data_IF_797430846509
#
_entry.id   IF_797430846509
#
_cell.length_a   1.000
_cell.length_b   1.000
_cell.length_c   1.000
_cell.angle_alpha   90.00
_cell.angle_beta   90.00
_cell.angle_gamma   90.00
#
_symmetry.space_group_name_H-M   'P 1'
#
loop_
_entity.id
_entity.type
_entity.pdbx_description
1 polymer ?
#
# COMPACT_ATOMS: atom_id res chain seq x y z
N UNK A 1 33.99 -3.75 64.42
CA UNK A 1 35.42 -3.34 63.55
C UNK A 1 35.62 -4.01 62.02
N UNK A 2 34.46 -3.09 61.30
CA UNK A 2 35.34 -2.99 60.02
C UNK A 2 34.28 -4.18 58.72
N UNK A 3 33.58 -3.06 57.83
CA UNK A 3 33.02 -3.17 56.96
C UNK A 3 33.68 -3.53 55.86
N UNK A 4 33.72 -4.11 54.56
CA UNK A 4 34.05 -3.86 53.39
C UNK A 4 34.37 -5.49 52.66
N UNK A 5 34.10 -5.98 51.35
CA UNK A 5 33.27 -5.52 50.43
C UNK A 5 33.20 -6.91 49.69
N UNK A 6 31.69 -7.07 48.90
CA UNK A 6 31.78 -7.98 47.78
C UNK A 6 30.20 -7.61 47.13
N UNK A 7 29.61 -6.29 47.35
CA UNK A 7 28.33 -5.91 46.73
C UNK A 7 29.10 -5.65 45.30
N UNK A 8 28.51 -6.63 44.18
CA UNK A 8 28.36 -6.45 42.88
C UNK A 8 28.05 -7.51 41.98
N UNK A 9 27.50 -8.44 42.85
CA UNK A 9 26.71 -9.63 41.79
C UNK A 9 25.31 -9.72 42.05
N UNK A 10 24.24 -9.11 42.50
CA UNK A 10 23.08 -9.46 42.97
C UNK A 10 21.98 -8.64 42.34
N UNK A 11 22.49 -7.41 41.93
CA UNK A 11 21.60 -5.87 41.52
C UNK A 11 21.30 -6.44 39.74
N UNK A 12 21.73 -7.11 39.12
CA UNK A 12 21.36 -7.11 37.72
C UNK A 12 19.98 -8.57 37.39
N UNK A 13 19.36 -8.68 38.24
CA UNK A 13 18.27 -9.80 38.20
C UNK A 13 16.71 -9.50 38.37
N UNK A 14 16.58 -7.90 38.48
CA UNK A 14 15.37 -6.98 39.16
C UNK A 14 14.40 -6.00 38.02
N UNK A 15 15.65 -5.70 36.73
CA UNK A 15 14.55 -5.04 36.21
C UNK A 15 14.24 -5.68 34.76
N UNK A 16 14.25 -7.01 34.12
CA UNK A 16 13.34 -7.72 33.38
C UNK A 16 12.21 -7.90 33.42
N UNK A 17 11.23 -8.08 33.80
CA UNK A 17 10.40 -8.30 34.69
C UNK A 17 8.91 -7.40 34.43
N UNK A 18 9.08 -6.27 33.61
CA UNK A 18 7.59 -5.50 33.40
C UNK A 18 7.99 -4.49 32.05
N UNK A 19 7.96 -5.32 31.39
CA UNK A 19 7.61 -4.82 29.48
C UNK A 19 7.03 -6.27 29.17
N UNK A 20 5.46 -6.65 29.76
CA UNK A 20 4.87 -7.73 29.26
C UNK A 20 4.21 -6.96 27.80
N UNK A 21 5.42 -7.62 26.53
CA UNK A 21 4.31 -7.23 25.44
C UNK A 21 3.31 -7.42 25.19
N UNK A 22 2.33 -6.46 25.25
CA UNK A 22 1.37 -6.85 24.48
C UNK A 22 1.14 -7.87 23.14
N UNK A 23 0.89 -9.14 23.39
CA UNK A 23 1.08 -9.51 22.08
C UNK A 23 0.32 -9.13 21.39
N UNK A 24 0.31 -8.67 20.34
CA UNK A 24 -0.68 -7.96 18.74
C UNK A 24 -1.55 -9.45 18.95
N UNK A 25 -3.04 -9.11 18.50
CA UNK A 25 -4.13 -10.11 18.69
C UNK A 25 -3.97 -11.34 17.84
N UNK A 26 -4.38 -12.51 18.42
CA UNK A 26 -3.29 -13.53 17.30
C UNK A 26 -4.30 -13.95 16.25
N UNK A 27 -3.79 -13.28 14.90
CA UNK A 27 -4.03 -13.76 13.43
C UNK A 27 -2.71 -13.92 12.92
N UNK A 28 -2.16 -15.65 13.40
CA UNK A 28 -0.52 -15.78 13.53
C UNK A 28 -0.26 -16.70 11.83
N UNK A 29 -1.12 -15.91 10.54
CA UNK A 29 -0.71 -16.34 9.20
C UNK A 29 -2.49 -16.81 8.97
N UNK A 30 -2.33 -16.36 7.32
CA UNK A 30 -4.18 -16.36 7.24
C UNK A 30 -3.94 -17.50 6.52
N UNK A 31 -4.76 -18.66 6.43
CA UNK A 31 -4.63 -20.12 5.85
C UNK A 31 -5.53 -20.07 4.59
N UNK A 32 -4.87 -21.02 3.74
CA UNK A 32 -5.40 -20.93 2.35
C UNK A 32 -6.95 -20.62 2.40
N UNK A 33 -7.67 -21.40 2.88
CA UNK A 33 -9.42 -21.77 3.09
C UNK A 33 -9.92 -20.39 3.61
N UNK A 34 -9.41 -19.72 4.78
CA UNK A 34 -9.59 -18.31 4.93
C UNK A 34 -9.34 -17.70 3.71
N UNK A 35 -8.07 -17.24 3.65
CA UNK A 35 -8.22 -16.39 2.28
C UNK A 35 -8.97 -16.64 0.90
N UNK A 36 -9.42 -17.62 0.80
CA UNK A 36 -10.25 -18.15 -0.47
C UNK A 36 -11.51 -17.62 0.40
N UNK A 37 -11.81 -17.79 1.40
CA UNK A 37 -13.50 -17.45 1.92
C UNK A 37 -13.36 -15.97 2.00
N UNK A 38 -12.76 -15.41 2.65
CA UNK A 38 -12.31 -13.79 2.09
C UNK A 38 -12.51 -13.07 0.96
N UNK A 39 -12.04 -13.97 0.31
CA UNK A 39 -11.87 -13.41 -1.35
C UNK A 39 -13.45 -13.29 -1.62
N UNK A 40 -13.54 -14.65 -1.67
CA UNK A 40 -15.73 -14.77 -1.94
C UNK A 40 -16.41 -13.76 -1.46
N UNK A 41 -15.66 -13.46 0.03
CA UNK A 41 -17.20 -12.87 0.50
C UNK A 41 -17.17 -11.58 0.10
N UNK A 42 -15.95 -11.08 -0.04
CA UNK A 42 -15.34 -9.63 -0.47
C UNK A 42 -16.15 -9.26 -1.95
N UNK A 43 -16.14 -9.93 -2.83
CA UNK A 43 -16.50 -10.17 -4.17
C UNK A 43 -18.13 -9.74 -4.14
N UNK A 44 -18.75 -10.72 -3.16
CA UNK A 44 -20.13 -10.71 -3.20
C UNK A 44 -20.77 -9.27 -2.78
N UNK A 45 -19.91 -9.00 -1.35
CA UNK A 45 -20.95 -7.87 -0.61
C UNK A 45 -20.51 -6.38 -0.72
N UNK A 46 -19.45 -6.39 -1.99
CA UNK A 46 -19.05 -5.40 -2.04
C UNK A 46 -18.96 -4.26 -3.40
N UNK A 47 -19.87 -3.52 -3.71
CA UNK A 47 -19.52 -2.98 -4.98
C UNK A 47 -18.93 -0.92 -5.42
N UNK A 48 -18.23 -1.12 -4.99
CA UNK A 48 -17.59 0.04 -4.20
C UNK A 48 -17.62 1.02 -5.65
N UNK A 49 -18.06 2.68 -5.23
CA UNK A 49 -18.39 3.83 -6.45
C UNK A 49 -17.56 4.67 -5.71
N UNK A 50 -16.76 5.11 -6.79
CA UNK A 50 -15.97 6.47 -7.07
C UNK A 50 -16.21 6.97 -6.57
N UNK A 51 -15.11 7.76 -5.28
CA UNK A 51 -14.95 9.45 -4.91
C UNK A 51 -14.72 9.99 -5.96
N UNK A 52 -15.01 11.18 -5.74
CA UNK A 52 -14.91 12.26 -6.17
C UNK A 52 -12.93 12.47 -6.25
N UNK A 53 -12.55 12.43 -5.28
CA UNK A 53 -10.70 12.24 -5.22
C UNK A 53 -10.43 10.91 -5.95
N UNK A 54 -10.62 10.13 -5.93
CA UNK A 54 -10.40 8.69 -6.51
C UNK A 54 -10.21 9.11 -8.36
N UNK A 55 -11.60 9.81 -8.37
CA UNK A 55 -12.02 9.72 -10.11
C UNK A 55 -10.46 10.78 -10.36
N UNK A 56 -10.38 11.68 -9.79
CA UNK A 56 -9.55 13.10 -9.94
C UNK A 56 -8.16 12.46 -10.07
N UNK A 57 -7.48 11.54 -9.34
CA UNK A 57 -6.05 10.68 -9.50
C UNK A 57 -5.94 9.77 -10.26
N UNK A 58 -7.47 9.19 -10.87
CA UNK A 58 -7.35 8.33 -11.86
C UNK A 58 -7.34 9.11 -13.28
N UNK A 59 -7.91 10.18 -13.29
CA UNK A 59 -8.15 10.83 -14.33
C UNK A 59 -6.99 11.34 -15.31
N UNK A 60 -6.11 12.28 -13.72
CA UNK A 60 -4.71 12.87 -13.78
C UNK A 60 -3.59 11.64 -14.38
N UNK A 61 -3.52 10.64 -13.92
CA UNK A 61 -2.75 9.49 -14.47
C UNK A 61 -2.87 9.34 -15.88
N UNK A 62 -4.52 9.56 -16.10
CA UNK A 62 -4.98 8.92 -17.52
C UNK A 62 -3.95 10.22 -18.79
N UNK A 63 -4.13 11.58 -17.75
CA UNK A 63 -3.82 12.16 -18.97
C UNK A 63 -2.37 12.52 -18.63
N UNK A 64 -1.92 12.46 -17.80
CA UNK A 64 -0.18 12.10 -17.84
C UNK A 64 0.24 11.29 -19.03
N UNK A 65 -0.15 9.93 -18.72
CA UNK A 65 0.36 8.76 -19.81
C UNK A 65 -0.32 9.25 -21.25
N UNK A 66 -0.68 9.78 -21.22
CA UNK A 66 -1.30 10.37 -22.77
C UNK A 66 -0.66 11.26 -23.36
N UNK A 67 0.04 12.09 -22.36
CA UNK A 67 1.05 13.44 -23.04
C UNK A 67 2.21 12.65 -23.40
N UNK A 68 2.89 12.31 -22.54
CA UNK A 68 4.29 11.26 -22.63
C UNK A 68 4.03 10.03 -23.79
N UNK A 69 3.16 10.21 -24.86
CA UNK A 69 3.07 9.09 -25.92
C UNK A 69 3.97 8.90 -26.95
N UNK A 70 5.47 9.26 -26.53
CA UNK A 70 6.26 8.87 -27.51
C UNK A 70 6.98 7.60 -27.43
N UNK A 71 6.82 6.58 -26.84
CA UNK A 71 6.91 5.79 -26.48
C UNK A 71 6.42 4.51 -26.64
N UNK A 72 4.47 4.65 -25.77
CA UNK A 72 3.89 3.80 -25.85
C UNK A 72 2.50 3.86 -26.24
N UNK A 73 2.26 4.79 -26.96
CA UNK A 73 0.70 5.71 -27.21
C UNK A 73 0.09 4.36 -27.85
N UNK A 74 -0.25 3.70 -28.32
CA UNK A 74 -0.84 2.41 -28.38
C UNK A 74 -1.54 1.37 -27.26
N UNK A 75 -0.65 1.90 -25.99
CA UNK A 75 -1.08 1.18 -24.47
C UNK A 75 -1.83 2.12 -23.55
N UNK A 76 -2.16 3.52 -24.22
CA UNK A 76 -2.61 4.87 -23.36
C UNK A 76 -4.21 4.71 -23.71
N UNK A 77 -4.65 3.39 -23.97
CA UNK A 77 -6.53 4.05 -24.82
C UNK A 77 -7.35 3.86 -23.45
N UNK A 78 -8.60 3.88 -23.35
CA UNK A 78 -10.18 3.85 -22.63
C UNK A 78 -9.55 2.79 -22.60
N UNK A 79 -9.43 1.21 -22.45
CA UNK A 79 -8.98 0.17 -21.66
C UNK A 79 -8.25 0.21 -20.39
N UNK A 80 -6.83 1.00 -20.82
CA UNK A 80 -6.19 1.23 -19.72
C UNK A 80 -7.00 1.65 -18.25
N UNK A 81 -7.77 2.82 -18.88
CA UNK A 81 -8.31 3.80 -17.93
C UNK A 81 -9.21 2.58 -17.11
N UNK A 82 -10.73 2.03 -17.85
CA UNK A 82 -11.50 0.93 -17.29
C UNK A 82 -10.27 0.08 -16.36
N UNK A 83 -9.28 -0.55 -16.86
CA UNK A 83 -8.30 -1.28 -15.76
C UNK A 83 -7.99 -0.68 -14.53
N UNK A 84 -7.61 0.62 -14.65
CA UNK A 84 -7.42 1.72 -13.26
C UNK A 84 -8.44 1.30 -12.49
N UNK A 85 -9.98 1.65 -13.29
CA UNK A 85 -10.79 1.69 -12.11
C UNK A 85 -11.49 0.38 -11.62
N UNK A 86 -11.44 -0.51 -12.48
CA UNK A 86 -11.21 -1.83 -12.08
C UNK A 86 -10.18 -2.70 -10.91
N UNK A 87 -8.90 -1.98 -11.08
CA UNK A 87 -7.85 -2.62 -10.15
C UNK A 87 -8.48 -1.53 -8.72
N UNK A 88 -8.44 -0.52 -8.92
CA UNK A 88 -8.93 0.58 -7.49
C UNK A 88 -10.27 0.15 -7.01
N UNK A 89 -11.19 0.00 -7.54
CA UNK A 89 -12.49 -1.29 -7.12
C UNK A 89 -12.02 -2.53 -6.50
N UNK A 90 -11.28 -3.45 -6.84
CA UNK A 90 -10.75 -4.65 -6.52
C UNK A 90 -9.98 -4.24 -5.30
N UNK A 91 -9.30 -3.05 -5.18
CA UNK A 91 -8.87 -3.20 -3.65
C UNK A 91 -9.10 -2.66 -2.81
N UNK A 92 -10.62 -1.47 -3.49
CA UNK A 92 -11.35 -0.85 -2.22
C UNK A 92 -12.54 -2.86 -1.40
N UNK A 93 -12.78 -3.62 -1.91
CA UNK A 93 -12.99 -4.47 -2.03
C UNK A 93 -12.97 -5.36 -1.02
N UNK A 94 -10.78 -5.72 -1.05
CA UNK A 94 -10.03 -6.04 -0.58
C UNK A 94 -9.74 -5.50 0.77
N UNK A 95 -10.05 -4.26 0.87
CA UNK A 95 -9.85 -3.27 1.97
C UNK A 95 -11.10 -3.37 2.93
N UNK A 96 -12.14 -4.46 2.26
CA UNK A 96 -13.52 -4.04 3.08
C UNK A 96 -14.42 -2.78 3.21
N UNK A 97 -14.14 -2.17 1.64
CA UNK A 97 -14.46 -1.04 1.98
C UNK A 97 -15.85 -0.45 0.60
N UNK A 98 -17.37 0.28 0.53
CA UNK A 98 -17.81 0.28 -0.11
C UNK A 98 -17.65 1.74 -1.19
N UNK A 99 -16.85 2.13 -1.13
CA UNK A 99 -16.25 4.03 -1.58
C UNK A 99 -14.92 3.25 -2.12
N UNK A 100 -14.53 3.64 -3.32
CA UNK A 100 -13.10 3.64 -3.76
C UNK A 100 -12.18 4.76 -3.49
N UNK A 101 -11.24 4.83 -2.74
CA UNK A 101 -10.94 5.92 -1.91
C UNK A 101 -9.59 6.72 -2.80
N UNK A 102 -9.11 7.68 -2.77
CA UNK A 102 -7.83 8.00 -3.19
C UNK A 102 -6.53 6.93 -3.17
N UNK A 103 -6.38 6.33 -1.97
CA UNK A 103 -5.18 5.25 -1.47
C UNK A 103 -5.72 4.12 -2.35
N UNK A 104 -7.05 3.40 -2.65
CA UNK A 104 -7.38 2.18 -3.97
C UNK A 104 -6.40 3.00 -5.32
N UNK A 105 -7.01 4.16 -5.88
CA UNK A 105 -6.57 4.76 -6.77
C UNK A 105 -5.04 4.60 -6.95
N UNK A 106 -4.31 5.47 -6.13
CA UNK A 106 -2.55 4.97 -5.95
C UNK A 106 -2.20 3.70 -5.83
N UNK A 107 -2.93 2.60 -5.42
CA UNK A 107 -2.89 1.29 -5.44
C UNK A 107 -2.66 0.88 -6.62
N UNK A 108 -4.06 1.18 -7.34
CA UNK A 108 -3.88 0.91 -8.67
C UNK A 108 -3.11 1.14 -9.86
N UNK A 109 -2.58 2.59 -10.11
CA UNK A 109 -1.55 3.18 -10.52
C UNK A 109 -0.19 2.52 -10.18
N UNK A 110 0.14 2.34 -8.83
CA UNK A 110 1.34 1.38 -8.34
C UNK A 110 1.54 0.22 -9.16
N UNK A 111 0.49 -0.15 -9.08
CA UNK A 111 -0.09 -2.21 -9.90
C UNK A 111 0.37 -2.02 -11.31
N UNK A 112 -0.05 -0.98 -11.95
CA UNK A 112 -0.14 -0.42 -13.48
C UNK A 112 1.97 -0.44 -13.70
N UNK A 113 2.26 0.59 -12.92
CA UNK A 113 3.79 1.10 -13.27
C UNK A 113 4.34 -0.23 -12.87
N UNK A 114 4.21 -0.53 -11.71
CA UNK A 114 4.99 -2.25 -11.87
C UNK A 114 5.36 -3.14 -13.09
N UNK A 115 3.97 -3.24 -13.39
CA UNK A 115 3.93 -4.26 -14.39
C UNK A 115 4.72 -3.76 -16.03
N UNK A 116 4.46 -2.43 -16.10
CA UNK A 116 5.57 -1.28 -17.45
C UNK A 116 6.69 -1.50 -17.05
N UNK A 117 7.66 -1.84 -17.72
CA UNK A 117 9.08 -1.65 -18.04
C UNK A 117 9.53 -0.12 -18.07
N UNK A 118 8.59 0.45 -18.54
CA UNK A 118 8.97 1.89 -18.63
C UNK A 118 7.82 2.36 -17.53
N UNK A 119 8.41 2.95 -15.89
CA UNK A 119 7.60 3.91 -15.21
C UNK A 119 7.49 5.25 -15.46
N UNK A 120 6.51 5.87 -15.39
CA UNK A 120 6.12 7.35 -15.80
C UNK A 120 6.29 7.96 -14.27
N UNK A 121 6.28 7.26 -13.19
CA UNK A 121 6.27 8.01 -11.73
C UNK A 121 6.82 6.86 -11.00
N UNK A 122 7.49 6.09 -10.35
CA UNK A 122 8.06 4.82 -9.99
C UNK A 122 9.59 4.90 -10.91
N UNK A 123 10.56 5.86 -10.54
CA UNK A 123 12.03 5.49 -11.17
C UNK A 123 12.05 4.05 -10.69
N UNK A 124 12.76 3.41 -11.87
CA UNK A 124 12.89 1.80 -12.00
C UNK A 124 14.06 1.46 -10.92
N UNK A 125 14.60 1.87 -10.01
CA UNK A 125 14.96 1.22 -8.62
C UNK A 125 14.62 0.48 -7.98
N UNK A 126 12.97 0.56 -7.83
CA UNK A 126 12.32 -0.64 -7.04
C UNK A 126 12.45 -2.34 -8.17
N UNK A 127 13.16 -3.13 -8.13
CA UNK A 127 13.29 -4.25 -8.61
C UNK A 127 12.15 -4.82 -7.93
N UNK A 128 10.94 -4.95 -8.45
CA UNK A 128 9.61 -5.67 -7.80
C UNK A 128 10.02 -7.27 -6.78
N UNK A 129 11.21 -8.23 -7.07
CA UNK A 129 11.96 -8.66 -6.61
C UNK A 129 12.65 -9.25 -5.79
N UNK A 130 12.93 -7.61 -5.18
CA UNK A 130 13.76 -6.96 -4.29
C UNK A 130 12.77 -6.11 -3.24
N UNK A 131 11.62 -5.48 -3.45
CA UNK A 131 10.81 -5.34 -2.62
C UNK A 131 11.10 -5.67 -0.99
N UNK A 132 11.12 -4.52 -0.23
CA UNK A 132 11.32 -5.08 1.15
C UNK A 132 10.13 -4.55 1.93
N UNK A 133 9.39 -5.52 2.83
CA UNK A 133 8.51 -5.64 3.51
C UNK A 133 8.96 -4.52 4.71
N UNK A 134 8.17 -2.95 4.99
CA UNK A 134 8.46 -2.71 5.87
C UNK A 134 7.97 -2.75 7.32
N UNK A 135 8.43 -2.40 8.04
CA UNK A 135 8.12 -2.87 9.64
C UNK A 135 6.34 -2.37 9.34
N UNK A 136 6.27 -0.62 9.05
CA UNK A 136 4.91 -0.43 9.03
C UNK A 136 4.71 0.01 7.33
N UNK A 137 3.43 -0.73 7.30
CA UNK A 137 2.89 -1.00 5.85
C UNK A 137 1.95 0.64 5.85
N UNK A 138 1.51 1.06 6.26
CA UNK A 138 0.68 2.37 6.57
C UNK A 138 1.44 3.25 6.41
N UNK A 139 2.68 3.41 6.93
CA UNK A 139 3.90 4.90 6.56
C UNK A 139 4.15 4.62 5.11
N UNK A 140 4.17 3.54 4.25
CA UNK A 140 5.00 3.04 3.25
C UNK A 140 3.54 3.93 2.42
N UNK A 141 2.33 3.46 2.41
CA UNK A 141 0.85 4.19 1.23
C UNK A 141 1.10 5.31 1.86
N UNK A 142 1.65 6.27 2.55
CA UNK A 142 1.61 7.36 3.00
C UNK A 142 2.58 8.23 1.78
N UNK A 143 3.70 8.04 2.39
CA UNK A 143 4.94 8.39 1.66
C UNK A 143 4.88 8.05 -0.26
N UNK A 144 4.19 6.85 -0.53
CA UNK A 144 3.76 6.36 -2.39
C UNK A 144 2.70 7.47 -2.68
N UNK A 145 1.24 7.83 -1.56
CA UNK A 145 0.74 8.76 -1.96
C UNK A 145 1.30 9.88 -2.25
N UNK A 146 2.43 10.47 -1.19
CA UNK A 146 3.36 11.81 -1.46
C UNK A 146 3.63 11.54 -2.82
N UNK A 147 4.40 11.01 -3.10
CA UNK A 147 5.18 10.88 -4.38
C UNK A 147 4.42 11.39 -5.74
N UNK A 148 3.24 9.97 -5.80
CA UNK A 148 2.33 10.27 -6.80
C UNK A 148 1.61 11.58 -6.98
N UNK A 149 1.05 12.16 -5.66
CA UNK A 149 0.33 13.28 -5.53
C UNK A 149 1.75 14.61 -5.97
N UNK A 150 2.42 14.05 -5.49
CA UNK A 150 3.86 15.71 -6.10
C UNK A 150 3.82 15.27 -7.90
N UNK A 151 3.52 14.45 -8.08
CA UNK A 151 4.27 14.25 -9.84
C UNK A 151 2.37 14.26 -10.72
N UNK A 152 1.52 14.19 -9.97
CA UNK A 152 0.05 14.40 -10.53
C UNK A 152 0.10 15.55 -10.25
N UNK A 153 0.31 16.50 -9.54
CA UNK A 153 0.01 18.03 -8.46
C UNK A 153 -0.58 19.01 -10.18
N UNK A 154 -0.16 18.71 -11.30
CA UNK A 154 -0.20 19.55 -12.36
C UNK A 154 -1.66 18.46 -12.81
N UNK A 155 -2.16 18.17 -12.88
CA UNK A 155 -3.17 17.30 -13.34
C UNK A 155 -4.58 17.05 -12.29
N UNK A 156 -4.42 17.64 -11.07
CA UNK A 156 -5.17 17.06 -9.73
C UNK A 156 -6.38 19.02 -9.95
N UNK A 157 -6.05 19.80 -10.68
CA UNK A 157 -7.25 20.96 -10.90
C UNK A 157 -7.40 21.09 -12.62
#
# INVERSE_FOLDING_TARGET
>A
MIRMNSTKAEENKASDAAVKSTQPLGIKEWTLPCLRRYIHYVKQRFKPVLTKEAESVISGYYQLQRRDGTHNAARTTVRMLESLIRLAQAHARLMFRNEVTRLDAIAAILCIESSMTTSAIIDGDGNALNSNFQENPDQEYIKEEQKIRDKLGDYLY
#
